data_IF_680090006185
#
_entry.id   IF_680090006185
#
_cell.length_a   1.000
_cell.length_b   1.000
_cell.length_c   1.000
_cell.angle_alpha   90.00
_cell.angle_beta   90.00
_cell.angle_gamma   90.00
#
_symmetry.space_group_name_H-M   'P 1'
#
loop_
_entity.id
_entity.type
_entity.pdbx_description
1 polymer ?
#
# COMPACT_ATOMS: atom_id res chain seq x y z
N UNK A 1 4.66 0.60 -13.76
CA UNK A 1 4.26 2.33 -12.80
C UNK A 1 3.55 1.90 -11.86
N UNK A 2 2.32 1.60 -11.71
CA UNK A 2 1.67 1.38 -10.48
C UNK A 2 1.88 0.11 -9.34
N UNK A 3 2.61 -0.94 -9.91
CA UNK A 3 3.14 -2.02 -8.75
C UNK A 3 4.81 -1.73 -8.34
N UNK A 4 5.43 -0.67 -8.71
CA UNK A 4 6.68 0.10 -8.97
C UNK A 4 5.96 0.65 -7.43
N UNK A 5 5.42 1.27 -7.53
CA UNK A 5 5.20 2.27 -6.28
C UNK A 5 5.11 1.78 -4.90
N UNK A 6 5.29 0.48 -5.32
CA UNK A 6 4.72 -0.51 -3.64
C UNK A 6 6.53 -0.73 -3.82
N UNK A 7 7.48 -0.96 -4.54
CA UNK A 7 8.85 -0.98 -4.11
C UNK A 7 9.41 0.31 -3.46
N UNK A 8 10.16 -0.12 -2.36
CA UNK A 8 11.09 -0.02 -1.16
C UNK A 8 10.07 1.26 -0.83
N UNK A 9 8.90 0.84 -0.12
CA UNK A 9 7.46 1.51 0.72
C UNK A 9 7.89 1.01 2.36
N UNK A 10 7.43 1.59 2.77
CA UNK A 10 7.12 1.68 4.45
C UNK A 10 5.86 1.05 4.42
N UNK A 11 5.53 0.11 5.06
CA UNK A 11 3.79 -0.68 5.29
C UNK A 11 3.38 0.20 6.01
N UNK A 12 1.66 0.69 5.89
CA UNK A 12 0.76 1.69 6.08
C UNK A 12 0.48 2.00 5.36
N UNK A 13 0.38 1.72 3.61
CA UNK A 13 0.36 2.09 2.56
C UNK A 13 -1.31 3.18 2.69
N UNK A 14 -0.98 4.00 2.38
CA UNK A 14 -2.55 4.76 1.65
C UNK A 14 -2.54 5.30 0.27
N UNK A 15 -4.09 5.58 -0.57
CA UNK A 15 -3.95 5.56 -1.24
C UNK A 15 -4.85 7.21 -1.62
N UNK A 16 -3.80 8.09 -2.28
CA UNK A 16 -4.10 9.52 -2.72
C UNK A 16 -4.43 9.02 -4.39
N UNK A 17 -5.64 10.14 -4.77
CA UNK A 17 -6.05 9.98 -6.15
C UNK A 17 -5.50 11.71 -6.92
N UNK A 18 -5.56 11.49 -7.92
CA UNK A 18 -4.91 12.58 -8.55
C UNK A 18 -3.57 13.44 -8.33
N UNK A 19 -2.88 12.93 -6.79
CA UNK A 19 -1.60 13.78 -7.29
C UNK A 19 -0.58 12.66 -7.01
N UNK A 20 0.93 13.11 -7.05
CA UNK A 20 1.79 12.10 -6.86
C UNK A 20 2.20 11.84 -5.54
N UNK A 21 2.15 10.44 -5.04
CA UNK A 21 2.20 10.61 -3.79
C UNK A 21 3.70 11.18 -3.00
N UNK A 22 3.55 11.96 -2.08
CA UNK A 22 4.57 12.75 -1.61
C UNK A 22 5.39 12.13 -0.47
N UNK A 23 4.75 11.13 0.15
CA UNK A 23 5.46 10.28 1.09
C UNK A 23 5.72 8.51 0.63
N UNK A 24 6.35 8.17 1.56
CA UNK A 24 6.88 7.13 1.63
C UNK A 24 5.83 5.99 2.13
N UNK A 25 4.18 6.30 2.05
CA UNK A 25 3.37 5.83 2.94
C UNK A 25 2.57 5.69 1.96
N UNK A 26 2.56 6.73 0.34
CA UNK A 26 1.28 6.73 -0.39
C UNK A 26 1.72 6.05 -1.38
N UNK A 27 0.44 5.54 -1.84
CA UNK A 27 0.24 5.09 -3.09
C UNK A 27 -0.54 5.85 -4.33
N UNK A 28 -0.43 6.25 -5.67
CA UNK A 28 -0.95 7.14 -6.60
C UNK A 28 -1.99 6.12 -7.20
N UNK A 29 -3.68 6.39 -6.79
CA UNK A 29 -4.44 5.54 -7.55
C UNK A 29 -4.52 5.89 -9.12
N UNK A 30 -4.80 4.63 -9.58
CA UNK A 30 -5.04 4.57 -11.42
C UNK A 30 -6.32 5.46 -11.32
N UNK A 31 -6.43 6.08 -12.32
CA UNK A 31 -7.54 7.31 -12.76
C UNK A 31 -8.60 6.23 -13.04
N UNK A 32 -9.89 6.54 -12.21
CA UNK A 32 -10.98 5.52 -13.19
C UNK A 32 -11.21 4.02 -12.53
N UNK A 33 -10.40 3.72 -11.90
CA UNK A 33 -10.06 2.34 -10.58
C UNK A 33 -9.54 2.85 -9.35
N UNK A 34 -10.49 4.32 -8.78
CA UNK A 34 -9.89 4.32 -6.98
C UNK A 34 -10.12 3.06 -6.28
N UNK A 35 -11.73 2.24 -6.73
CA UNK A 35 -12.18 1.39 -5.66
C UNK A 35 -10.80 0.13 -5.69
N UNK A 36 -10.29 -0.20 -7.07
CA UNK A 36 -9.20 -1.51 -6.98
C UNK A 36 -8.55 -1.11 -6.75
N UNK A 37 -7.69 0.03 -6.80
CA UNK A 37 -6.28 0.74 -6.15
C UNK A 37 -6.13 0.61 -4.68
N UNK A 38 -8.19 1.02 -3.75
CA UNK A 38 -7.87 0.80 -2.04
C UNK A 38 -7.51 -0.17 -1.86
N UNK A 39 -8.50 -1.64 -2.85
CA UNK A 39 -8.71 -2.78 -2.70
C UNK A 39 -7.18 -3.47 -2.55
N UNK A 40 -6.32 -3.44 -3.17
CA UNK A 40 -4.92 -3.43 -3.82
C UNK A 40 -3.87 -3.49 -2.66
N UNK A 41 -4.11 -2.21 -2.21
CA UNK A 41 -3.50 -1.36 -1.20
C UNK A 41 -3.82 -1.75 0.10
N UNK A 42 -5.09 -2.39 0.87
CA UNK A 42 -5.70 -2.89 1.76
C UNK A 42 -5.23 -4.34 1.80
N UNK A 43 -4.85 -5.02 0.72
CA UNK A 43 -4.30 -6.22 0.63
C UNK A 43 -2.64 -6.76 1.06
N UNK A 44 -2.40 -5.16 0.55
CA UNK A 44 -0.51 -5.49 0.90
C UNK A 44 -0.40 -5.24 2.33
N UNK A 45 -1.08 -4.32 3.07
CA UNK A 45 -0.74 -4.18 4.19
C UNK A 45 -1.26 -5.42 5.33
N UNK A 46 -2.65 -6.00 4.89
CA UNK A 46 -2.98 -6.92 5.67
C UNK A 46 -2.48 -7.90 5.79
N UNK A 47 -1.36 -8.45 4.54
CA UNK A 47 -0.70 -9.45 4.18
C UNK A 47 0.78 -9.00 4.90
N UNK A 48 1.17 -7.77 4.98
CA UNK A 48 2.57 -7.36 5.30
C UNK A 48 2.02 -7.71 7.31
N UNK A 49 1.05 -7.29 7.92
CA UNK A 49 0.00 -7.38 9.34
C UNK A 49 0.58 -8.63 9.69
N UNK A 50 0.26 -9.56 8.55
CA UNK A 50 0.34 -11.09 8.56
C UNK A 50 1.66 -11.92 8.69
N UNK A 51 2.76 -10.73 7.65
CA UNK A 51 3.94 -11.16 7.37
C UNK A 51 4.63 -10.97 8.53
N UNK A 52 4.20 -9.84 9.46
CA UNK A 52 4.91 -9.49 10.38
C UNK A 52 4.72 -10.23 11.84
N UNK A 53 3.15 -10.77 11.83
CA UNK A 53 3.15 -11.65 12.91
C UNK A 53 3.74 -12.98 12.54
N UNK A 54 3.90 -13.59 11.26
CA UNK A 54 4.71 -14.55 11.14
C UNK A 54 6.02 -15.12 11.39
N UNK A 55 7.01 -13.35 11.24
CA UNK A 55 7.94 -13.96 11.32
C UNK A 55 8.47 -13.17 12.71
N UNK A 56 7.96 -12.81 13.72
CA UNK A 56 8.34 -12.44 15.60
C UNK A 56 7.73 -10.89 15.84
N UNK A 57 6.06 -11.43 16.21
CA UNK A 57 5.62 -10.58 16.65
C UNK A 57 4.40 -11.45 17.77
N UNK A 58 5.12 -12.20 18.40
CA UNK A 58 4.10 -12.43 20.05
C UNK A 58 4.72 -11.05 20.94
N UNK A 59 3.49 -10.51 21.06
CA UNK A 59 3.96 -9.28 21.91
C UNK A 59 2.48 -9.35 23.30
#
# INVERSE_FOLDING_TARGET
WFKEQFKDRMPELCVVKGRKPENEHEIMAITGATISSKAVTKIVNQAFEKLKKALGGEE
#
